data_IF_311111195212
#
_entry.id   IF_311111195212
#
_cell.length_a   1.000
_cell.length_b   1.000
_cell.length_c   1.000
_cell.angle_alpha   90.00
_cell.angle_beta   90.00
_cell.angle_gamma   90.00
#
_symmetry.space_group_name_H-M   'P 1'
#
loop_
_entity.id
_entity.type
_entity.pdbx_description
1 polymer ?
#
# COMPACT_ATOMS: atom_id res chain seq x y z
N UNK A 1 -23.50 5.14 -1.01
CA UNK A 1 -23.51 4.59 0.53
C UNK A 1 -23.26 5.32 1.47
N UNK A 2 -23.99 6.17 2.51
CA UNK A 2 -24.03 6.84 3.73
C UNK A 2 -22.67 6.55 4.45
N UNK A 3 -21.83 7.98 4.29
CA UNK A 3 -20.60 7.57 4.71
C UNK A 3 -20.27 7.18 6.27
N UNK A 4 -19.89 5.91 6.99
CA UNK A 4 -19.48 5.98 7.74
C UNK A 4 -18.20 7.05 8.17
N UNK A 5 -18.01 7.95 9.09
CA UNK A 5 -17.22 8.79 9.58
C UNK A 5 -16.21 8.26 10.32
N UNK A 6 -14.85 8.74 9.13
CA UNK A 6 -14.07 8.15 9.27
C UNK A 6 -13.30 8.62 10.80
N UNK A 7 -12.77 8.20 11.91
CA UNK A 7 -12.56 8.80 13.31
C UNK A 7 -10.82 8.76 13.13
N UNK A 8 -10.50 7.63 12.59
CA UNK A 8 -8.71 7.70 12.87
C UNK A 8 -7.97 7.29 11.35
N UNK A 9 -6.62 7.43 11.44
CA UNK A 9 -6.26 6.64 10.07
C UNK A 9 -5.00 6.58 11.33
N UNK A 10 -4.50 5.51 10.66
CA UNK A 10 -3.29 4.38 10.56
C UNK A 10 -2.01 4.63 9.96
N UNK A 11 -1.14 4.67 9.65
CA UNK A 11 0.07 5.18 9.49
C UNK A 11 1.11 4.09 9.59
N UNK A 12 1.36 2.82 9.08
CA UNK A 12 2.33 2.33 9.05
C UNK A 12 4.21 2.58 8.88
N UNK A 13 4.58 3.10 9.71
CA UNK A 13 6.18 3.04 9.86
C UNK A 13 7.24 1.76 9.74
N UNK A 14 7.59 2.41 8.55
CA UNK A 14 8.64 1.19 8.30
C UNK A 14 9.86 1.28 9.01
N UNK A 15 10.35 2.42 8.91
CA UNK A 15 11.31 2.97 9.33
C UNK A 15 12.07 2.58 11.00
N UNK A 16 10.49 2.73 12.00
CA UNK A 16 10.63 2.42 13.55
C UNK A 16 10.03 1.54 13.99
N UNK A 17 9.01 0.49 13.05
CA UNK A 17 8.32 -0.81 13.57
C UNK A 17 7.39 -0.26 14.28
N UNK A 18 6.43 0.53 14.15
CA UNK A 18 5.39 1.20 14.85
C UNK A 18 4.50 1.76 13.32
N UNK A 19 3.18 1.67 14.35
CA UNK A 19 2.14 2.21 13.54
C UNK A 19 1.99 3.62 14.41
N UNK A 20 1.22 4.72 13.59
CA UNK A 20 0.99 5.89 14.14
C UNK A 20 -0.48 5.85 13.91
N UNK A 21 -1.34 5.92 15.28
CA UNK A 21 -2.70 6.59 15.11
C UNK A 21 -3.28 7.49 15.05
N UNK A 22 -3.47 8.74 14.31
CA UNK A 22 -4.22 9.53 14.50
C UNK A 22 -5.70 9.67 14.46
N UNK A 23 -5.94 11.25 15.34
CA UNK A 23 -7.06 11.18 15.23
C UNK A 23 -8.19 12.26 14.51
N UNK A 24 -9.06 11.71 13.71
CA UNK A 24 -9.31 13.24 12.82
C UNK A 24 -10.32 14.19 13.46
N UNK A 25 -10.95 13.46 14.63
CA UNK A 25 -11.76 14.24 15.52
C UNK A 25 -11.08 15.01 16.73
N UNK A 26 -10.34 14.57 16.88
CA UNK A 26 -9.47 15.14 18.19
C UNK A 26 -8.34 15.84 17.88
N UNK A 27 -8.18 17.21 17.20
CA UNK A 27 -7.17 18.22 16.48
C UNK A 27 -6.35 17.62 16.04
N UNK A 28 -5.99 16.04 15.31
CA UNK A 28 -5.25 15.58 14.84
C UNK A 28 -4.26 14.84 16.04
N UNK A 29 -5.12 14.53 17.19
CA UNK A 29 -4.06 13.94 17.85
C UNK A 29 -3.23 12.32 17.58
N UNK A 30 -1.94 12.16 18.17
CA UNK A 30 -1.00 11.03 17.40
C UNK A 30 -0.77 10.51 18.50
N UNK A 31 -1.11 9.26 18.65
CA UNK A 31 -0.28 7.73 19.22
C UNK A 31 0.76 6.87 18.59
N UNK A 32 1.82 6.59 18.90
CA UNK A 32 2.80 5.90 18.22
C UNK A 32 2.52 4.67 18.77
N UNK A 33 2.56 3.59 18.72
CA UNK A 33 2.68 2.20 19.07
C UNK A 33 3.58 1.37 18.38
N UNK A 34 4.79 1.24 19.21
CA UNK A 34 5.93 0.02 18.43
C UNK A 34 5.03 -1.40 18.50
N UNK A 35 5.39 -1.87 17.17
CA UNK A 35 4.89 -3.44 17.01
C UNK A 35 5.69 -4.42 17.98
N UNK A 36 7.02 -4.17 18.15
CA UNK A 36 7.57 -4.65 19.75
C UNK A 36 7.00 -4.90 20.72
N UNK A 37 6.48 -3.78 21.39
CA UNK A 37 5.63 -3.98 22.61
C UNK A 37 4.34 -4.46 22.24
N UNK A 38 3.51 -4.90 21.18
CA UNK A 38 2.64 -5.95 21.01
C UNK A 38 3.00 -7.31 21.18
N UNK A 39 4.08 -7.64 21.33
CA UNK A 39 4.63 -9.12 21.00
C UNK A 39 4.22 -9.71 22.23
N UNK A 40 4.70 -8.91 23.51
CA UNK A 40 5.70 -8.97 25.12
C UNK A 40 4.08 -9.13 25.30
N UNK A 41 3.81 -10.59 25.36
CA UNK A 41 2.82 -10.93 26.72
C UNK A 41 3.09 -12.91 26.41
N UNK A 42 3.74 -13.85 25.84
CA UNK A 42 3.96 -15.11 25.92
C UNK A 42 5.15 -15.67 26.10
N UNK A 43 6.23 -14.79 26.59
CA UNK A 43 7.86 -14.97 27.25
C UNK A 43 7.55 -14.68 28.53
N UNK A 44 7.94 -16.03 29.36
CA UNK A 44 8.61 -15.65 30.79
C UNK A 44 10.20 -16.04 30.29
N UNK A 45 10.07 -15.37 29.66
CA UNK A 45 12.19 -15.30 28.88
C UNK A 45 12.49 -13.69 28.74
N UNK A 46 12.55 -12.82 30.30
CA UNK A 46 13.32 -11.96 30.26
C UNK A 46 14.46 -11.61 29.92
N UNK A 47 14.58 -11.67 28.40
CA UNK A 47 16.19 -11.25 27.75
C UNK A 47 15.87 -10.35 27.40
N UNK A 48 16.51 -9.22 27.85
CA UNK A 48 16.92 -7.68 27.82
C UNK A 48 17.62 -7.79 26.17
N UNK A 49 17.14 -7.50 25.27
CA UNK A 49 17.50 -7.23 24.26
C UNK A 49 18.02 -6.10 24.30
N UNK A 50 19.45 -6.04 23.89
CA UNK A 50 20.11 -4.41 23.29
C UNK A 50 19.51 -3.60 22.30
N UNK A 51 18.96 -2.86 22.46
CA UNK A 51 18.40 -2.32 21.36
C UNK A 51 18.67 -1.87 19.84
N UNK A 52 20.15 -2.74 19.83
CA UNK A 52 20.44 -2.85 18.21
C UNK A 52 20.32 -3.95 17.93
N UNK A 53 20.01 -5.05 18.61
CA UNK A 53 19.53 -6.69 18.35
C UNK A 53 17.91 -7.41 18.46
N UNK A 54 17.09 -5.90 18.30
CA UNK A 54 16.11 -6.13 17.67
C UNK A 54 15.50 -6.18 16.35
N UNK A 55 14.92 -8.00 15.92
CA UNK A 55 15.15 -7.59 14.65
C UNK A 55 14.34 -6.67 14.14
N UNK A 56 14.50 -5.85 12.95
CA UNK A 56 13.32 -5.09 12.11
C UNK A 56 12.32 -5.98 11.31
N UNK A 57 11.15 -5.33 12.12
CA UNK A 57 9.86 -6.10 11.35
C UNK A 57 9.47 -5.46 9.85
N UNK A 58 10.05 -4.19 9.60
CA UNK A 58 8.98 -3.43 8.72
C UNK A 58 7.91 -3.29 8.36
N UNK A 59 6.99 -2.73 9.43
CA UNK A 59 5.72 -2.42 8.84
C UNK A 59 5.46 -2.21 7.92
N UNK A 60 5.03 -2.82 6.53
CA UNK A 60 4.52 -1.92 5.35
C UNK A 60 3.28 -1.45 5.03
N UNK A 61 2.07 -2.64 4.50
CA UNK A 61 0.52 -2.41 4.06
C UNK A 61 0.42 -2.64 5.71
N UNK A 62 -1.18 -2.51 5.72
CA UNK A 62 -2.12 -2.76 6.86
C UNK A 62 -3.61 -2.93 6.38
N UNK A 63 -4.79 -3.83 6.20
CA UNK A 63 -5.48 -4.46 5.55
C UNK A 63 -6.07 -4.42 6.91
N UNK A 64 -7.71 -3.84 6.96
CA UNK A 64 -8.63 -3.93 8.09
C UNK A 64 -9.01 -5.66 7.77
N UNK A 65 -9.24 -6.69 9.01
CA UNK A 65 -9.87 -7.52 8.93
C UNK A 65 -11.64 -7.26 10.03
N UNK A 66 -11.91 -8.10 10.32
CA UNK A 66 -13.05 -8.19 11.15
C UNK A 66 -13.28 -7.25 12.61
N UNK A 67 -13.96 -6.60 12.85
CA UNK A 67 -13.83 -6.04 14.17
C UNK A 67 -12.40 -5.01 14.47
N UNK A 68 -12.31 -5.14 15.43
CA UNK A 68 -10.56 -4.51 15.58
C UNK A 68 -9.29 -4.82 15.41
N UNK A 69 -9.67 -6.17 14.29
CA UNK A 69 -8.59 -7.02 13.67
C UNK A 69 -7.65 -6.26 13.01
N UNK A 70 -6.36 -6.42 12.65
CA UNK A 70 -5.69 -5.64 11.43
C UNK A 70 -4.70 -6.54 11.29
N UNK A 71 -4.45 -6.62 9.66
CA UNK A 71 -3.67 -7.28 8.82
C UNK A 71 -2.67 -6.67 9.18
N UNK A 72 -1.19 -7.30 9.29
CA UNK A 72 -0.16 -6.20 8.74
C UNK A 72 1.20 -7.16 8.42
N UNK A 73 1.22 -6.72 6.86
CA UNK A 73 2.65 -7.58 6.24
C UNK A 73 3.71 -6.74 6.51
N UNK A 74 4.87 -7.60 6.93
CA UNK A 74 6.08 -6.96 7.68
C UNK A 74 7.22 -7.75 6.65
N UNK A 75 7.93 -6.41 5.80
CA UNK A 75 9.16 -6.58 4.99
C UNK A 75 9.93 -7.00 5.05
N UNK A 76 10.34 -6.81 6.62
CA UNK A 76 11.94 -7.18 6.98
C UNK A 76 11.68 -8.23 7.61
N UNK A 77 11.06 -9.08 8.54
CA UNK A 77 11.33 -10.62 9.32
C UNK A 77 10.19 -11.25 8.10
N UNK A 78 9.84 -11.16 7.57
CA UNK A 78 8.77 -12.03 6.36
C UNK A 78 7.42 -12.62 7.10
N UNK A 79 6.74 -11.65 7.74
CA UNK A 79 5.27 -12.02 8.48
C UNK A 79 4.18 -11.86 8.38
N UNK A 80 3.62 -12.28 8.31
CA UNK A 80 1.78 -11.29 8.35
C UNK A 80 1.29 -11.68 10.30
N UNK A 81 1.40 -10.37 10.24
CA UNK A 81 0.85 -10.47 11.76
C UNK A 81 -0.97 -10.02 11.78
N UNK A 82 -1.43 -10.86 12.99
CA UNK A 82 -2.46 -10.52 13.02
C UNK A 82 -3.08 -9.56 14.44
N UNK A 83 -3.45 -8.16 14.45
CA UNK A 83 -3.42 -7.50 15.58
C UNK A 83 -4.43 -7.09 15.82
N UNK A 84 -4.97 -7.43 17.16
CA UNK A 84 -6.20 -6.54 17.78
C UNK A 84 -5.44 -5.26 18.09
N UNK A 85 -6.46 -4.21 17.76
CA UNK A 85 -5.51 -2.44 18.03
C UNK A 85 -5.68 -2.18 18.59
N UNK A 86 -7.26 -2.60 19.56
CA UNK A 86 -7.53 -1.90 20.96
C UNK A 86 -6.80 -2.35 21.79
N UNK A 87 -6.70 -3.67 21.49
CA UNK A 87 -5.53 -4.30 22.38
C UNK A 87 -4.24 -4.08 22.78
N UNK A 88 -3.84 -3.64 21.63
CA UNK A 88 -2.63 -3.44 21.42
C UNK A 88 -1.74 -4.52 21.40
N UNK A 89 -2.02 -5.47 20.64
CA UNK A 89 -1.44 -7.11 20.58
C UNK A 89 -1.66 -7.89 19.86
N UNK A 90 -0.39 -8.39 19.46
CA UNK A 90 0.06 -8.79 18.30
C UNK A 90 -0.83 -10.28 18.66
N UNK A 91 -1.93 -11.05 18.07
CA UNK A 91 -2.84 -12.18 18.45
C UNK A 91 -2.55 -13.37 17.61
N UNK A 92 -1.37 -13.02 16.71
CA UNK A 92 -1.12 -14.40 15.80
C UNK A 92 0.10 -13.95 14.67
N UNK A 93 0.87 -14.96 14.10
CA UNK A 93 1.81 -14.47 12.95
C UNK A 93 2.01 -15.81 12.05
N UNK A 94 2.12 -15.47 11.11
CA UNK A 94 2.80 -16.29 10.31
C UNK A 94 3.93 -15.87 9.10
N UNK A 95 4.60 -17.10 8.91
CA UNK A 95 5.78 -16.95 8.13
C UNK A 95 5.65 -16.90 6.72
N UNK A 96 5.62 -16.28 5.72
CA UNK A 96 5.16 -15.89 4.63
C UNK A 96 7.01 -15.66 3.89
N UNK A 97 6.58 -15.70 2.24
CA UNK A 97 7.89 -15.56 1.40
C UNK A 97 8.39 -14.44 2.00
N UNK A 98 9.81 -14.35 1.04
CA UNK A 98 11.00 -13.20 1.09
C UNK A 98 10.42 -11.84 0.91
N UNK A 99 10.67 -10.90 1.92
CA UNK A 99 9.92 -9.68 1.68
C UNK A 99 8.93 -9.26 0.94
N UNK A 100 7.51 -9.35 2.26
CA UNK A 100 6.30 -9.09 1.63
C UNK A 100 5.89 -7.46 1.60
N UNK A 101 4.99 -7.60 0.77
CA UNK A 101 5.26 -5.94 0.45
C UNK A 101 3.22 -5.54 0.15
N UNK A 102 3.07 -6.16 -0.29
CA UNK A 102 1.30 -5.79 -0.29
C UNK A 102 0.47 -7.49 -0.01
N UNK A 103 -0.83 -6.58 -0.21
CA UNK A 103 -1.80 -8.10 0.35
C UNK A 103 -3.05 -7.53 0.05
N UNK A 104 -4.21 -8.89 -0.34
CA UNK A 104 -5.54 -8.50 -0.60
C UNK A 104 -6.34 -9.44 0.35
N UNK A 105 -7.18 -9.27 0.88
CA UNK A 105 -8.24 -10.33 1.60
C UNK A 105 -9.48 -10.61 0.55
N UNK A 106 -9.34 -12.28 0.46
CA UNK A 106 -10.54 -12.46 -0.41
C UNK A 106 -11.06 -14.17 0.35
N UNK A 107 -12.06 -13.98 0.24
CA UNK A 107 -13.05 -15.14 1.17
C UNK A 107 -11.95 -16.10 1.84
N UNK A 108 -11.75 -15.46 2.82
CA UNK A 108 -11.19 -15.93 3.85
C UNK A 108 -9.74 -16.52 3.81
N UNK A 109 -9.23 -15.74 2.83
CA UNK A 109 -7.74 -15.89 2.29
C UNK A 109 -6.79 -14.73 2.31
N UNK A 110 -5.84 -14.16 2.56
CA UNK A 110 -4.76 -13.62 2.84
C UNK A 110 -3.49 -13.89 1.57
N UNK A 111 -3.70 -13.28 0.44
CA UNK A 111 -2.76 -13.58 -0.77
C UNK A 111 -1.76 -11.92 -0.34
N UNK A 112 -0.38 -12.37 -0.29
CA UNK A 112 0.53 -11.25 -0.23
C UNK A 112 1.79 -11.56 -0.98
N UNK A 113 2.01 -10.55 -1.79
CA UNK A 113 3.10 -10.28 -2.51
C UNK A 113 4.34 -10.77 -2.02
N UNK A 114 4.89 -11.69 -2.47
CA UNK A 114 6.42 -11.87 -1.59
C UNK A 114 7.46 -11.21 -2.48
N UNK A 115 8.07 -10.02 -2.21
CA UNK A 115 9.19 -9.40 -3.90
C UNK A 115 10.27 -10.32 -3.76
N UNK A 116 11.72 -10.50 -2.48
CA UNK A 116 12.28 -10.90 -3.11
C UNK A 116 12.40 -12.47 -3.58
N UNK A 117 11.49 -13.62 -2.91
CA UNK A 117 10.98 -14.90 -3.29
C UNK A 117 10.41 -14.68 -4.66
N UNK A 118 9.57 -14.00 -5.38
CA UNK A 118 9.32 -13.89 -6.77
C UNK A 118 8.09 -14.69 -6.51
N UNK A 119 7.11 -14.73 -4.95
CA UNK A 119 5.91 -15.53 -5.15
C UNK A 119 4.84 -14.83 -4.65
N UNK A 120 3.71 -15.33 -4.59
CA UNK A 120 2.41 -14.97 -3.43
C UNK A 120 2.66 -16.38 -2.41
N UNK A 121 2.51 -15.38 -1.13
CA UNK A 121 1.71 -16.63 -0.09
C UNK A 121 0.15 -16.29 -0.13
N UNK A 122 -0.48 -17.79 0.47
CA UNK A 122 -1.66 -17.70 0.78
C UNK A 122 -1.83 -18.42 1.90
N UNK A 123 -2.23 -17.26 2.80
CA UNK A 123 -2.96 -17.49 3.99
C UNK A 123 -4.39 -18.21 4.18
N UNK A 124 -4.48 -18.93 5.41
CA UNK A 124 -5.77 -19.46 5.68
C UNK A 124 -6.11 -18.05 6.90
N UNK A 125 -7.53 -16.69 6.62
CA UNK A 125 -7.57 -16.03 7.36
C UNK A 125 -8.01 -16.70 9.44
N UNK A 126 -8.67 -17.93 9.11
CA UNK A 126 -9.38 -18.69 9.93
C UNK A 126 -8.76 -19.01 10.91
N UNK A 127 -7.28 -19.79 10.41
CA UNK A 127 -6.72 -20.73 10.59
C UNK A 127 -5.41 -20.29 10.94
N UNK A 128 -4.81 -18.74 10.29
CA UNK A 128 -4.06 -18.01 9.95
C UNK A 128 -2.31 -18.83 9.69
N UNK A 129 -2.66 -19.91 8.96
CA UNK A 129 -1.98 -20.99 8.46
C UNK A 129 -1.09 -20.29 6.93
N UNK A 130 -0.22 -20.83 6.45
CA UNK A 130 0.22 -20.51 5.33
C UNK A 130 -0.28 -21.93 4.99
N UNK A 131 -0.72 -21.65 3.40
CA UNK A 131 -1.35 -22.98 2.43
C UNK A 131 -0.32 -23.38 1.64
N UNK A 132 -0.28 -22.53 0.97
CA UNK A 132 0.61 -21.97 -0.18
C UNK A 132 1.17 -20.73 -0.90
N UNK A 133 2.62 -21.41 -1.47
CA UNK A 133 3.50 -19.85 -2.21
C UNK A 133 3.03 -20.07 -3.87
N UNK A 134 2.66 -19.53 -4.48
CA UNK A 134 2.49 -19.25 -5.72
C UNK A 134 3.62 -18.67 -6.78
N UNK A 135 3.94 -19.00 -7.39
CA UNK A 135 5.57 -18.63 -8.24
C UNK A 135 4.68 -17.78 -8.99
N UNK A 136 5.58 -16.54 -8.87
CA UNK A 136 5.00 -15.76 -10.15
C UNK A 136 6.54 -14.70 -10.94
N UNK A 137 6.11 -14.12 -11.22
CA UNK A 137 7.32 -13.46 -12.44
C UNK A 137 8.22 -12.20 -11.35
N UNK A 138 9.05 -11.79 -11.60
CA UNK A 138 9.97 -11.28 -11.01
C UNK A 138 9.56 -9.71 -9.86
N UNK A 139 9.88 -9.95 -8.72
CA UNK A 139 9.84 -9.01 -7.61
C UNK A 139 7.93 -8.41 -7.85
N UNK A 140 7.02 -9.34 -7.24
CA UNK A 140 5.71 -8.93 -7.05
C UNK A 140 5.89 -7.71 -6.14
N UNK A 141 5.31 -6.70 -6.47
CA UNK A 141 5.00 -5.40 -5.91
C UNK A 141 3.81 -5.59 -5.07
N UNK A 142 2.68 -5.09 -6.06
CA UNK A 142 1.61 -4.62 -5.44
C UNK A 142 0.48 -5.87 -6.11
N UNK A 143 -0.93 -5.79 -5.74
CA UNK A 143 -1.97 -7.22 -5.79
C UNK A 143 -3.28 -6.26 -5.50
N UNK A 144 -3.91 -6.33 -6.53
CA UNK A 144 -5.45 -6.37 -6.55
C UNK A 144 -6.18 -7.41 -6.82
N UNK A 145 -7.66 -6.88 -6.69
CA UNK A 145 -8.63 -8.30 -6.71
C UNK A 145 -9.49 -7.87 -7.76
N UNK A 146 -9.85 -8.51 -8.68
CA UNK A 146 -10.86 -7.76 -9.86
C UNK A 146 -12.21 -9.02 -9.41
N UNK A 147 -13.10 -8.61 -8.59
CA UNK A 147 -14.07 -9.44 -8.56
C UNK A 147 -14.67 -9.88 -9.64
N UNK A 148 -14.97 -9.44 -10.18
CA UNK A 148 -16.18 -9.58 -11.63
C UNK A 148 -15.56 -10.78 -12.13
N UNK A 149 -14.38 -11.07 -12.44
CA UNK A 149 -14.09 -12.28 -13.13
C UNK A 149 -13.14 -13.37 -12.31
N UNK A 150 -13.27 -12.56 -10.91
CA UNK A 150 -12.44 -13.67 -9.80
C UNK A 150 -10.98 -13.84 -10.09
N UNK A 151 -10.58 -12.80 -11.12
CA UNK A 151 -8.99 -12.85 -10.76
C UNK A 151 -8.03 -11.50 -10.00
N UNK A 152 -6.99 -12.00 -9.91
CA UNK A 152 -6.18 -11.79 -9.08
C UNK A 152 -5.47 -10.65 -9.72
N UNK A 153 -4.46 -10.25 -9.40
CA UNK A 153 -3.32 -9.09 -10.40
C UNK A 153 -2.49 -8.90 -9.84
N UNK A 154 -1.26 -9.22 -10.87
CA UNK A 154 0.14 -8.70 -9.86
C UNK A 154 0.87 -8.17 -10.62
N UNK A 155 1.54 -7.06 -9.82
CA UNK A 155 2.51 -6.02 -10.85
C UNK A 155 3.80 -6.61 -10.52
N UNK A 156 4.41 -7.04 -11.74
CA UNK A 156 5.95 -7.85 -11.27
C UNK A 156 7.10 -7.01 -11.71
N UNK A 157 7.73 -5.69 -10.89
CA UNK A 157 8.04 -4.88 -10.78
C UNK A 157 9.51 -5.11 -11.75
N UNK A 158 10.01 -5.76 -11.19
CA UNK A 158 11.33 -6.10 -12.33
C UNK A 158 11.01 -7.62 -13.30
N UNK A 159 10.05 -7.68 -13.30
CA UNK A 159 9.50 -8.58 -14.61
C UNK A 159 8.74 -8.17 -15.57
N UNK A 160 8.79 -6.97 -15.56
CA UNK A 160 8.15 -5.75 -16.49
C UNK A 160 7.13 -6.78 -17.12
N UNK A 161 5.67 -7.10 -16.19
CA UNK A 161 4.40 -8.05 -16.37
C UNK A 161 3.73 -7.68 -14.96
N UNK A 162 2.61 -8.06 -15.67
CA UNK A 162 1.34 -8.67 -15.09
C UNK A 162 1.09 -9.53 -14.93
N UNK A 163 0.72 -10.34 -13.75
CA UNK A 163 0.52 -11.96 -13.50
C UNK A 163 -0.76 -12.00 -13.12
N UNK A 164 -1.62 -12.72 -13.40
CA UNK A 164 -3.19 -13.04 -13.81
C UNK A 164 -3.37 -14.30 -13.15
N UNK A 165 -3.97 -14.77 -11.68
CA UNK A 165 -4.41 -15.32 -11.28
C UNK A 165 -5.74 -15.64 -11.05
N UNK A 166 -6.57 -16.80 -11.67
CA UNK A 166 -7.88 -16.96 -11.93
C UNK A 166 -8.14 -18.07 -10.70
N UNK A 167 -9.08 -17.50 -9.81
CA UNK A 167 -9.72 -18.11 -8.54
C UNK A 167 -10.50 -19.38 -8.43
N UNK A 168 -11.04 -19.03 -10.07
CA UNK A 168 -11.94 -21.07 -10.15
C UNK A 168 -11.31 -21.70 -10.94
N UNK A 169 -10.55 -21.06 -11.71
CA UNK A 169 -9.65 -22.49 -12.52
C UNK A 169 -8.33 -22.58 -12.10
N UNK A 170 -7.38 -21.59 -10.81
CA UNK A 170 -6.32 -21.89 -10.31
C UNK A 170 -5.37 -21.74 -11.11
N UNK A 171 -5.99 -20.80 -12.73
CA UNK A 171 -4.85 -20.55 -13.76
C UNK A 171 -3.94 -19.64 -13.98
N UNK A 172 -2.66 -19.59 -14.02
CA UNK A 172 -1.76 -18.71 -13.95
C UNK A 172 -1.39 -18.21 -15.19
N UNK A 173 -1.73 -16.84 -15.44
CA UNK A 173 -0.82 -16.19 -16.93
C UNK A 173 -0.19 -14.91 -16.51
N UNK A 174 0.59 -14.50 -17.66
CA UNK A 174 1.30 -13.40 -17.30
C UNK A 174 1.04 -12.58 -18.61
N UNK A 175 0.89 -11.35 -18.79
CA UNK A 175 0.87 -10.28 -19.38
C UNK A 175 2.11 -9.45 -19.67
N UNK A 176 3.00 -9.69 -20.18
CA UNK A 176 4.34 -8.98 -20.54
C UNK A 176 4.20 -7.18 -20.84
N UNK A 177 4.88 -6.46 -20.24
CA UNK A 177 4.64 -5.06 -20.45
C UNK A 177 6.42 -4.37 -21.16
N UNK A 178 6.54 -2.98 -21.25
CA UNK A 178 7.81 -2.92 -21.40
C UNK A 178 7.87 -1.10 -20.65
N UNK A 179 6.91 -1.97 -19.13
CA UNK A 179 7.92 -0.91 -18.26
C UNK A 179 7.77 -1.90 -17.16
N UNK A 180 7.97 -0.90 -15.82
CA UNK A 180 8.00 -1.30 -14.39
C UNK A 180 6.69 -0.99 -14.07
N UNK A 181 6.32 -2.20 -13.87
CA UNK A 181 4.54 -1.58 -12.83
C UNK A 181 4.60 -1.92 -11.21
N UNK A 182 4.69 -0.88 -10.73
CA UNK A 182 4.20 -0.78 -9.36
C UNK A 182 3.51 -1.04 -8.89
N UNK A 183 2.37 -0.09 -8.88
CA UNK A 183 1.19 -0.08 -8.35
C UNK A 183 -0.66 0.03 -8.68
N UNK A 184 -1.11 -1.01 -8.98
CA UNK A 184 -2.41 -1.43 -9.64
C UNK A 184 -3.58 -0.37 -8.68
N UNK A 185 -4.25 -0.02 -9.86
CA UNK A 185 -5.84 0.42 -9.44
C UNK A 185 -7.18 -0.07 -10.61
N UNK A 186 -8.14 -0.85 -9.69
CA UNK A 186 -9.20 -1.27 -10.32
C UNK A 186 -9.62 0.21 -10.53
N UNK A 187 -10.68 -0.07 -11.91
CA UNK A 187 -11.90 1.03 -12.00
C UNK A 187 -12.54 0.34 -12.90
N UNK A 188 -13.50 0.00 -12.79
CA UNK A 188 -14.74 -0.88 -13.73
C UNK A 188 -13.87 -1.89 -14.30
N UNK A 189 -13.82 -1.92 -15.75
CA UNK A 189 -13.13 -3.17 -16.35
C UNK A 189 -11.99 -2.40 -17.05
N UNK A 190 -11.58 -1.63 -16.44
CA UNK A 190 -9.65 -1.13 -16.85
C UNK A 190 -9.05 -1.29 -15.28
N UNK A 191 -7.86 -1.02 -15.49
CA UNK A 191 -6.52 -0.98 -14.73
C UNK A 191 -5.52 -0.38 -15.32
N UNK A 192 -5.69 0.44 -14.20
CA UNK A 192 -4.34 1.78 -14.35
C UNK A 192 -3.21 1.33 -13.39
N UNK A 193 -1.96 1.19 -14.10
CA UNK A 193 -1.30 0.46 -13.64
C UNK A 193 0.24 1.81 -13.63
N UNK A 194 0.40 2.03 -12.13
CA UNK A 194 1.75 3.21 -12.43
C UNK A 194 2.94 2.39 -12.19
N UNK A 195 3.73 3.14 -13.07
CA UNK A 195 5.01 2.35 -13.22
C UNK A 195 5.98 3.80 -13.02
N UNK A 196 7.14 3.47 -12.34
CA UNK A 196 8.26 4.25 -11.88
C UNK A 196 9.50 3.36 -11.99
N UNK A 197 10.50 4.34 -12.38
CA UNK A 197 12.30 3.79 -11.70
C UNK A 197 12.86 4.58 -10.92
N UNK A 198 13.85 4.26 -10.84
CA UNK A 198 14.69 5.27 -9.47
C UNK A 198 15.96 4.91 -10.02
N UNK A 199 16.58 4.46 -11.09
CA UNK A 199 17.32 4.80 -11.92
C UNK A 199 17.96 5.71 -12.63
N UNK A 200 17.92 7.02 -11.96
CA UNK A 200 18.23 7.93 -13.12
C UNK A 200 17.31 8.33 -14.52
N UNK A 201 16.73 7.52 -14.74
CA UNK A 201 15.89 7.98 -16.22
C UNK A 201 14.54 8.05 -15.64
N UNK A 202 14.51 9.56 -16.20
CA UNK A 202 13.05 9.82 -15.65
C UNK A 202 11.74 9.51 -17.15
N UNK A 203 11.42 8.17 -16.63
CA UNK A 203 10.35 7.33 -17.88
C UNK A 203 9.18 7.27 -16.80
N UNK A 204 8.72 7.68 -15.76
CA UNK A 204 7.50 6.85 -15.02
C UNK A 204 6.39 7.44 -16.02
N UNK A 205 5.22 6.74 -15.80
CA UNK A 205 4.01 6.84 -16.69
C UNK A 205 2.96 6.44 -15.82
N UNK A 206 1.54 6.22 -16.12
CA UNK A 206 0.53 5.48 -16.22
C UNK A 206 -0.02 5.27 -16.64
N UNK A 207 -0.22 3.48 -17.12
CA UNK A 207 -0.68 2.62 -18.30
C UNK A 207 -2.07 2.47 -17.80
N UNK A 208 -2.64 2.55 -18.82
CA UNK A 208 -4.21 1.92 -18.99
C UNK A 208 -4.25 0.61 -19.49
N UNK A 209 -4.97 -0.42 -18.91
CA UNK A 209 -5.05 -1.58 -18.79
C UNK A 209 -6.34 -1.91 -18.91
N UNK A 210 -6.73 -2.26 -20.36
CA UNK A 210 -8.32 -2.92 -20.96
C UNK A 210 -8.19 -4.58 -20.67
N UNK A 211 -8.90 -4.93 -19.25
CA UNK A 211 -9.16 -6.23 -18.01
C UNK A 211 -9.70 -6.93 -19.23
N UNK A 212 -11.06 -6.78 -19.78
CA UNK A 212 -11.70 -7.64 -20.95
C UNK A 212 -11.02 -8.42 -22.11
N UNK A 213 -9.93 -7.52 -22.75
CA UNK A 213 -9.55 -7.49 -24.15
C UNK A 213 -8.01 -7.89 -23.63
N UNK A 214 -7.56 -7.68 -22.42
CA UNK A 214 -5.82 -7.52 -21.90
C UNK A 214 -5.27 -7.46 -22.57
N UNK A 215 -5.11 -5.78 -22.93
CA UNK A 215 -4.37 -4.83 -23.88
C UNK A 215 -4.11 -3.53 -23.22
N UNK A 216 -3.35 -3.01 -23.50
CA UNK A 216 -2.54 -1.81 -22.79
C UNK A 216 -3.80 -0.73 -24.01
N UNK A 217 -4.26 0.42 -23.44
CA UNK A 217 -5.15 1.31 -24.63
C UNK A 217 -4.37 2.37 -24.59
N UNK A 218 -3.45 2.90 -23.46
CA UNK A 218 -2.78 4.22 -23.83
C UNK A 218 -2.51 4.40 -22.26
N UNK A 219 -1.29 5.49 -23.07
CA UNK A 219 -0.28 5.50 -21.59
C UNK A 219 -0.33 7.71 -21.41
N UNK A 220 -0.10 7.77 -20.20
CA UNK A 220 0.06 9.34 -19.74
C UNK A 220 1.93 9.09 -19.36
N UNK A 221 2.65 9.94 -19.59
CA UNK A 221 3.90 9.74 -19.34
C UNK A 221 4.05 11.20 -18.43
N UNK A 222 4.98 10.79 -17.38
CA UNK A 222 5.31 11.77 -16.22
C UNK A 222 6.72 11.86 -16.25
N UNK A 223 7.48 12.76 -16.58
CA UNK A 223 9.05 13.22 -16.76
C UNK A 223 9.65 13.03 -15.58
N UNK A 224 9.41 12.40 -14.10
CA UNK A 224 9.79 12.37 -12.73
C UNK A 224 9.75 11.04 -12.26
N UNK A 225 10.26 11.18 -11.21
CA UNK A 225 10.01 9.68 -10.50
C UNK A 225 8.58 9.99 -9.70
N UNK A 226 7.34 9.30 -9.84
CA UNK A 226 5.72 9.17 -9.40
C UNK A 226 6.29 7.91 -8.01
N UNK A 227 5.65 7.67 -7.20
CA UNK A 227 5.32 6.69 -6.13
C UNK A 227 4.06 5.67 -6.01
N UNK A 228 3.15 6.61 -5.49
CA UNK A 228 1.56 6.62 -5.42
C UNK A 228 0.96 7.55 -6.16
N UNK A 229 -0.25 6.50 -5.95
CA UNK A 229 -1.20 7.40 -6.73
C UNK A 229 -3.18 6.88 -6.34
N UNK A 230 -3.68 8.18 -6.13
CA UNK A 230 -5.40 8.16 -5.99
C UNK A 230 -5.99 8.49 -6.71
N UNK A 231 -7.74 8.04 -6.77
CA UNK A 231 -8.29 8.63 -7.86
C UNK A 231 -9.08 9.36 -6.74
N UNK A 232 -9.90 10.45 -7.53
CA UNK A 232 -10.84 11.40 -6.64
C UNK A 232 -11.91 12.06 -7.98
N UNK A 233 -13.03 12.10 -7.58
CA UNK A 233 -13.99 12.61 -8.11
C UNK A 233 -14.49 12.12 -9.48
N UNK A 234 -15.36 11.26 -9.17
CA UNK A 234 -15.59 9.66 -10.27
C UNK A 234 -14.68 9.00 -10.67
N UNK A 235 -13.41 9.68 -9.90
CA UNK A 235 -11.93 8.42 -10.77
C UNK A 235 -11.73 9.56 -11.71
N UNK A 236 -11.96 10.92 -12.30
CA UNK A 236 -11.56 11.46 -13.17
C UNK A 236 -10.21 12.18 -13.07
N UNK A 237 -9.99 12.46 -11.69
CA UNK A 237 -8.78 13.50 -11.13
C UNK A 237 -7.92 12.02 -10.82
N UNK A 238 -7.01 12.36 -11.02
CA UNK A 238 -5.66 10.86 -10.05
C UNK A 238 -4.71 11.94 -9.85
N UNK A 239 -4.08 11.94 -8.55
CA UNK A 239 -3.31 12.40 -7.39
C UNK A 239 -2.47 11.35 -7.63
N UNK A 240 -1.00 11.96 -7.57
CA UNK A 240 0.12 10.79 -7.69
C UNK A 240 1.52 11.42 -6.93
N UNK A 241 2.05 11.14 -6.06
CA UNK A 241 3.43 11.37 -5.39
C UNK A 241 4.57 11.27 -6.69
N UNK A 242 5.33 12.60 -6.15
CA UNK A 242 6.26 12.53 -6.57
C UNK A 242 7.45 12.40 -5.57
N UNK A 243 8.76 11.11 -5.19
CA UNK A 243 9.08 11.04 -4.03
C UNK A 243 10.69 12.16 -4.68
N UNK A 244 10.83 12.44 -5.69
CA UNK A 244 11.79 13.09 -6.46
C UNK A 244 12.34 14.73 -6.01
N UNK A 245 11.09 14.97 -6.19
CA UNK A 245 11.05 16.69 -5.89
C UNK A 245 9.80 17.30 -5.11
N UNK A 246 9.06 16.21 -4.21
CA UNK A 246 8.19 16.46 -3.12
C UNK A 246 7.22 17.28 -3.68
N UNK A 247 6.69 17.37 -5.00
CA UNK A 247 5.17 17.24 -5.36
C UNK A 247 4.38 17.05 -5.15
N UNK A 248 2.77 17.14 -5.46
CA UNK A 248 1.89 16.27 -5.58
C UNK A 248 1.21 16.50 -6.83
N UNK A 249 1.50 15.70 -7.98
CA UNK A 249 0.94 15.93 -9.35
C UNK A 249 -0.89 15.37 -9.15
N UNK A 250 -1.56 16.70 -9.69
CA UNK A 250 -2.78 16.50 -10.22
C UNK A 250 -2.99 16.20 -11.52
N UNK A 251 -3.90 15.20 -12.21
CA UNK A 251 -3.82 14.70 -13.55
C UNK A 251 -4.93 14.70 -14.06
N UNK A 252 -5.78 15.15 -15.14
CA UNK A 252 -6.68 14.81 -15.43
C UNK A 252 -6.97 13.62 -16.36
N UNK A 253 -8.08 12.42 -16.07
CA UNK A 253 -8.30 11.21 -16.97
C UNK A 253 -8.37 11.61 -18.10
N UNK A 254 -9.75 12.82 -18.34
CA UNK A 254 -9.76 12.42 -20.05
C UNK A 254 -9.05 13.30 -20.72
N UNK A 255 -8.16 14.21 -20.03
CA UNK A 255 -6.96 15.22 -20.56
C UNK A 255 -5.52 14.28 -21.00
N UNK A 256 -5.68 13.30 -20.05
CA UNK A 256 -4.32 12.75 -19.93
C UNK A 256 -3.51 13.69 -19.89
N UNK A 257 -3.44 14.89 -18.93
CA UNK A 257 -2.60 16.02 -18.54
C UNK A 257 -2.61 16.13 -17.01
N UNK A 258 -0.99 16.34 -16.88
CA UNK A 258 -0.94 17.54 -15.67
C UNK A 258 -1.56 18.38 -15.40
N UNK A 259 -2.53 18.48 -14.58
CA UNK A 259 -3.65 20.05 -14.99
C UNK A 259 -3.13 20.79 -13.33
N UNK A 260 -2.61 20.28 -12.50
CA UNK A 260 -1.80 21.32 -11.31
C UNK A 260 -0.74 20.04 -10.44
N UNK A 261 -0.15 20.84 -9.54
CA UNK A 261 1.10 20.23 -9.34
C UNK A 261 1.10 21.21 -8.07
N UNK A 262 1.20 20.52 -6.65
CA UNK A 262 1.33 20.61 -5.24
C UNK A 262 2.17 20.51 -4.15
N UNK A 263 3.26 21.66 -4.14
CA UNK A 263 4.23 21.51 -3.61
C UNK A 263 4.42 21.68 -1.97
N UNK A 264 4.58 20.10 -1.33
CA UNK A 264 4.27 19.57 -0.32
C UNK A 264 5.48 19.48 -0.04
N UNK A 265 6.95 19.24 -0.35
CA UNK A 265 8.30 18.93 0.24
C UNK A 265 8.51 17.61 0.57
N UNK A 266 10.04 17.18 0.81
CA UNK A 266 10.17 15.94 1.28
C UNK A 266 10.41 14.85 0.27
N UNK A 267 9.77 13.58 0.95
CA UNK A 267 9.16 12.44 0.08
C UNK A 267 8.33 12.26 0.09
N UNK A 268 7.00 13.09 -0.53
CA UNK A 268 5.51 12.12 -0.77
C UNK A 268 5.78 10.61 -0.93
N UNK A 269 5.02 10.08 -0.63
CA UNK A 269 4.66 8.27 -0.87
C UNK A 269 3.39 8.21 -0.93
N UNK A 270 2.71 7.36 0.11
CA UNK A 270 1.21 6.97 -0.08
C UNK A 270 0.86 8.33 0.25
N UNK A 271 -0.35 8.00 -0.66
CA UNK A 271 -1.50 9.02 -0.49
C UNK A 271 -3.28 8.25 -0.30
N UNK A 272 -4.28 8.91 0.39
CA UNK A 272 -5.50 8.53 0.53
C UNK A 272 -6.46 9.24 0.09
N UNK A 273 -7.83 9.05 0.10
CA UNK A 273 -8.85 9.89 -0.01
C UNK A 273 -9.44 9.76 0.67
N UNK A 274 -10.20 10.74 1.42
CA UNK A 274 -11.47 10.75 2.67
C UNK A 274 -12.86 10.26 1.98
N UNK A 275 -12.69 10.35 0.32
CA UNK A 275 -14.22 10.47 -0.31
C UNK A 275 -14.68 11.42 -0.22
N UNK A 276 -14.11 13.25 0.28
CA UNK A 276 -14.62 14.03 0.26
C UNK A 276 -13.85 14.86 -0.72
N UNK A 277 -13.08 16.01 0.38
CA UNK A 277 -12.06 17.15 0.24
C UNK A 277 -10.75 17.05 0.43
N UNK A 278 -10.26 16.16 0.96
CA UNK A 278 -8.93 16.02 1.97
C UNK A 278 -8.24 14.52 1.25
N UNK A 279 -7.21 14.68 0.85
CA UNK A 279 -5.85 14.21 0.99
C UNK A 279 -4.92 13.93 1.89
N UNK A 280 -4.37 12.26 2.28
CA UNK A 280 -3.51 12.14 3.35
C UNK A 280 -2.55 11.63 3.06
N UNK A 281 -1.30 11.96 2.53
CA UNK A 281 0.36 11.75 2.50
C UNK A 281 1.05 11.66 3.15
N UNK A 282 1.49 10.46 2.97
CA UNK A 282 2.59 10.11 3.97
C UNK A 282 3.93 11.07 3.51
N UNK A 283 5.06 11.08 4.35
CA UNK A 283 6.70 11.76 3.90
C UNK A 283 7.39 11.04 4.90
N UNK A 284 8.23 10.30 4.14
CA UNK A 284 9.25 9.37 4.28
C UNK A 284 10.52 9.93 4.69
N UNK A 285 10.57 11.27 3.80
CA UNK A 285 11.91 12.14 4.53
C UNK A 285 11.47 12.76 5.90
N UNK A 286 10.56 13.26 5.97
CA UNK A 286 9.79 14.08 6.73
C UNK A 286 9.49 13.46 7.97
N UNK A 287 9.12 12.55 8.20
CA UNK A 287 8.56 11.44 9.19
C UNK A 287 7.22 12.30 9.30
N UNK A 288 6.17 12.68 8.68
CA UNK A 288 5.04 13.29 8.71
C UNK A 288 3.50 12.73 7.93
N UNK A 289 2.69 12.69 8.60
CA UNK A 289 1.39 12.65 7.75
C UNK A 289 1.02 14.18 7.09
N UNK A 290 1.18 14.55 6.14
CA UNK A 290 0.79 15.81 5.28
C UNK A 290 -0.98 15.96 5.28
N UNK A 291 -2.01 16.34 5.74
CA UNK A 291 -3.22 16.57 5.44
C UNK A 291 -3.57 17.77 4.55
N UNK A 292 -4.20 17.83 3.76
CA UNK A 292 -4.33 18.26 2.11
C UNK A 292 -5.70 18.62 2.15
N UNK A 293 -6.35 19.66 1.57
CA UNK A 293 -7.50 20.00 1.39
C UNK A 293 -7.44 20.02 0.03
N UNK A 294 -7.36 19.22 -1.36
CA UNK A 294 -7.56 19.24 -2.46
C UNK A 294 -8.45 20.13 -3.04
N UNK A 295 -9.56 20.39 -3.06
CA UNK A 295 -10.11 21.29 -3.65
C UNK A 295 -9.30 23.19 -3.46
N UNK A 296 -8.35 23.20 -2.68
CA UNK A 296 -8.13 24.37 -2.72
C UNK A 296 -6.84 24.29 -2.03
N UNK A 297 -6.18 23.32 -2.44
CA UNK A 297 -5.19 23.17 -2.62
C UNK A 297 -3.83 23.30 -1.25
N UNK A 298 -4.53 23.51 -0.65
CA UNK A 298 -3.70 24.07 0.86
C UNK A 298 -3.67 22.56 1.75
N UNK A 299 -2.29 22.54 2.49
CA UNK A 299 -1.94 21.73 3.64
C UNK A 299 -2.55 22.44 4.93
N UNK A 300 -4.07 21.51 5.57
CA UNK A 300 -4.25 21.65 6.82
C UNK A 300 -3.33 21.36 7.78
N UNK A 301 -2.90 20.53 7.52
CA UNK A 301 -2.24 19.98 8.95
C UNK A 301 -0.81 19.45 8.46
N UNK A 302 0.71 19.16 9.01
CA UNK A 302 1.52 18.39 8.83
C UNK A 302 1.18 17.29 10.59
N UNK A 303 1.03 16.85 10.54
CA UNK A 303 1.13 15.89 11.82
C UNK A 303 2.49 15.12 12.04
N UNK A 304 3.70 15.15 12.68
CA UNK A 304 4.51 13.90 13.05
C UNK A 304 4.11 12.47 13.27
N UNK A 305 4.90 11.73 12.52
CA UNK A 305 4.06 10.59 12.80
C UNK A 305 5.93 9.52 12.93
N UNK A 306 5.61 8.14 13.11
CA UNK A 306 6.99 7.27 13.38
C UNK A 306 7.98 7.50 12.02
N UNK A 307 8.98 6.88 11.96
CA UNK A 307 10.26 7.15 11.01
C UNK A 307 9.40 6.28 9.65
N UNK A 308 9.82 6.57 8.64
CA UNK A 308 9.28 6.38 7.40
C UNK A 308 8.33 5.79 7.01
N UNK A 309 7.01 6.77 7.45
CA UNK A 309 5.91 6.12 7.13
C UNK A 309 5.09 5.82 5.90
N UNK A 310 4.87 4.93 5.49
CA UNK A 310 4.17 4.14 4.05
C UNK A 310 3.10 3.92 4.08
N UNK A 311 2.13 2.84 4.67
CA UNK A 311 1.09 2.08 4.57
C UNK A 311 -0.03 2.92 5.47
N UNK A 312 -0.95 3.59 4.72
CA UNK A 312 -2.16 4.35 5.32
C UNK A 312 -3.36 3.86 5.21
N UNK A 313 -4.30 3.45 6.12
CA UNK A 313 -5.84 3.06 6.22
C UNK A 313 -6.43 3.25 7.25
N UNK A 314 -7.71 3.74 6.93
CA UNK A 314 -8.51 4.46 8.01
C UNK A 314 -9.45 3.22 8.75
N UNK A 315 -9.88 4.01 9.78
CA UNK A 315 -10.21 2.77 10.74
C UNK A 315 -11.79 3.27 11.11
#
# INVERSE_FOLDING_TARGET
MRGLEVKKILVANVGSDSLSIVDLNNDFNMKEIFIHSMLKENENNKKSFNSKDIPRIGVHQLIKGECNILYSVNSYNNTLYKIDIEKEKVINSVHVGSYPTHMVLINNKIYITNSDSNSISVVDEDKFQLIENIAVNEKPHDIVYYKKNREIYIANSNGYSISIFNLDTNKLEHFKLDVHPLHLYLRQDYMYILSSQNNGMKNSCILIFDINNKKILERIYIDDVIMNMTTVNDESIIFTTNISNGFLYKLNFNEKSIINKYYIGGMPNNILWDGKETLYITNTQKNILTVLNYPKGKIIRNIKVGKEPNGLLFL
#
